data_IF_302583695719
#
_entry.id   IF_302583695719
#
_cell.length_a   1.000
_cell.length_b   1.000
_cell.length_c   1.000
_cell.angle_alpha   90.00
_cell.angle_beta   90.00
_cell.angle_gamma   90.00
#
_symmetry.space_group_name_H-M   'P 1'
#
loop_
_entity.id
_entity.type
_entity.pdbx_description
1 polymer ?
#
# COMPACT_ATOMS: atom_id res chain seq x y z
N UNK A 1 3.07 -22.78 -0.41
CA UNK A 1 2.04 -22.29 0.06
C UNK A 1 0.94 -22.58 -1.15
N UNK A 2 -0.10 -22.73 -0.13
CA UNK A 2 -1.65 -23.11 -1.16
C UNK A 2 -2.01 -21.73 -1.20
N UNK A 3 -2.30 -21.04 -2.55
CA UNK A 3 -2.89 -19.98 -2.69
C UNK A 3 -3.97 -19.99 -3.33
N UNK A 4 -4.75 -18.95 -3.13
CA UNK A 4 -6.85 -18.88 -3.33
C UNK A 4 -6.60 -17.50 -3.91
N UNK A 5 -6.41 -17.66 -4.90
CA UNK A 5 -7.37 -16.14 -5.93
C UNK A 5 -9.35 -15.93 -6.50
N UNK A 6 -9.34 -15.44 -4.95
CA UNK A 6 -11.40 -14.73 -5.74
C UNK A 6 -11.14 -13.54 -5.92
N UNK A 7 -11.43 -13.43 -6.91
CA UNK A 7 -11.68 -12.06 -7.87
C UNK A 7 -12.98 -11.61 -7.21
N UNK A 8 -13.55 -10.48 -7.28
CA UNK A 8 -14.43 -9.82 -6.77
C UNK A 8 -14.53 -8.72 -7.21
N UNK A 9 -16.37 -8.44 -8.00
CA UNK A 9 -16.88 -7.11 -8.39
C UNK A 9 -17.51 -6.48 -7.62
N UNK A 10 -17.44 -5.43 -7.20
CA UNK A 10 -18.58 -4.60 -6.22
C UNK A 10 -18.28 -3.27 -6.22
N UNK A 11 -18.72 -2.14 -5.70
CA UNK A 11 -18.22 -0.92 -5.04
C UNK A 11 -17.33 -0.31 -4.26
N UNK A 12 -16.30 -0.11 -4.16
CA UNK A 12 -15.47 0.25 -2.92
C UNK A 12 -15.84 -0.26 -2.07
N UNK A 13 -17.13 0.01 -1.22
CA UNK A 13 -17.30 0.12 0.35
C UNK A 13 -17.32 -1.64 0.59
N UNK A 14 -18.35 -1.95 -0.93
CA UNK A 14 -18.19 -3.87 -1.21
C UNK A 14 -16.45 -4.29 -0.96
N UNK A 15 -15.85 -3.93 -1.81
CA UNK A 15 -14.98 -4.27 -2.03
C UNK A 15 -13.81 -4.03 -0.73
N UNK A 16 -13.86 -3.34 0.28
CA UNK A 16 -13.74 -2.96 1.56
C UNK A 16 -14.17 -4.41 2.60
N UNK A 17 -15.91 -4.66 1.83
CA UNK A 17 -16.45 -5.31 3.15
C UNK A 17 -15.61 -6.84 3.08
N UNK A 18 -15.88 -6.98 1.22
CA UNK A 18 -15.59 -8.55 0.79
C UNK A 18 -13.68 -8.66 1.45
N UNK A 19 -12.87 -8.10 1.74
CA UNK A 19 -11.67 -7.81 1.86
C UNK A 19 -11.82 -8.07 3.69
N UNK A 20 -12.52 -7.56 4.49
CA UNK A 20 -12.77 -8.07 6.03
C UNK A 20 -12.96 -9.38 5.72
N UNK A 21 -14.24 -9.53 5.47
CA UNK A 21 -14.88 -10.93 5.11
C UNK A 21 -13.75 -11.93 5.00
N UNK A 22 -12.78 -11.72 4.48
CA UNK A 22 -11.84 -12.43 3.37
C UNK A 22 -10.93 -13.04 5.00
N UNK A 23 -10.26 -12.46 5.98
CA UNK A 23 -9.94 -13.03 7.35
C UNK A 23 -9.89 -12.73 8.75
N UNK A 24 -11.51 -11.71 8.57
CA UNK A 24 -11.41 -11.00 9.90
C UNK A 24 -12.67 -11.79 10.03
N UNK A 25 -13.07 -12.39 11.46
CA UNK A 25 -14.34 -12.85 12.50
C UNK A 25 -15.26 -11.59 12.29
N UNK A 26 -16.18 -11.55 11.88
CA UNK A 26 -17.36 -10.48 12.09
C UNK A 26 -17.40 -9.92 13.63
N UNK A 27 -17.84 -11.30 14.51
CA UNK A 27 -17.80 -10.82 15.94
C UNK A 27 -16.46 -11.12 16.41
N UNK A 28 -16.60 -10.49 17.51
CA UNK A 28 -15.12 -10.43 18.60
C UNK A 28 -14.63 -12.19 18.42
N UNK A 29 -15.31 -12.80 18.52
CA UNK A 29 -14.74 -14.17 18.09
C UNK A 29 -13.58 -14.88 18.02
N UNK A 30 -12.46 -15.15 18.90
CA UNK A 30 -10.98 -16.16 18.57
C UNK A 30 -11.08 -17.26 18.00
N UNK A 31 -12.24 -17.27 16.62
CA UNK A 31 -11.99 -18.74 16.59
C UNK A 31 -10.57 -18.62 14.90
N UNK A 32 -9.94 -18.59 15.75
CA UNK A 32 -8.36 -18.60 14.58
C UNK A 32 -8.33 -19.80 13.87
N UNK A 33 -9.00 -20.79 14.05
CA UNK A 33 -8.60 -22.23 13.26
C UNK A 33 -9.18 -21.52 11.63
N UNK A 34 -10.02 -20.60 11.52
CA UNK A 34 -10.52 -20.13 10.05
C UNK A 34 -9.56 -19.49 9.20
N UNK A 35 -8.96 -18.61 10.32
CA UNK A 35 -8.30 -17.43 9.39
C UNK A 35 -7.25 -17.94 8.51
N UNK A 36 -6.48 -17.05 7.43
CA UNK A 36 -5.67 -17.64 6.92
C UNK A 36 -4.56 -16.92 7.13
N UNK A 37 -3.52 -17.99 7.40
CA UNK A 37 -2.07 -17.50 7.63
C UNK A 37 -1.61 -16.17 6.41
N UNK A 38 -2.04 -15.97 5.13
CA UNK A 38 -1.24 -15.17 4.76
C UNK A 38 -2.96 -14.43 3.94
N UNK A 39 -2.92 -13.15 3.63
CA UNK A 39 -3.77 -12.59 3.53
C UNK A 39 -3.50 -11.18 2.62
N UNK A 40 -3.58 -11.09 1.29
CA UNK A 40 -3.43 -9.92 0.37
C UNK A 40 -4.65 -9.65 -0.26
N UNK A 41 -4.69 -8.41 -0.87
CA UNK A 41 -5.86 -7.73 -1.76
C UNK A 41 -5.08 -6.98 -2.76
N UNK A 42 -5.10 -7.01 -4.17
CA UNK A 42 -5.05 -6.08 -4.88
C UNK A 42 -6.22 -5.96 -6.18
N UNK A 43 -6.53 -4.30 -5.57
CA UNK A 43 -7.61 -3.81 -6.60
C UNK A 43 -7.13 -3.21 -7.22
N UNK A 44 -7.70 -3.96 -9.00
CA UNK A 44 -6.85 -3.05 -9.86
C UNK A 44 -8.41 -2.44 -10.33
N UNK A 45 -9.61 -1.73 -10.11
CA UNK A 45 -9.85 -0.73 -10.54
C UNK A 45 -10.58 -0.27 -9.53
N UNK A 46 -11.94 0.58 -9.76
CA UNK A 46 -12.51 1.09 -8.46
C UNK A 46 -13.63 -0.09 -8.18
N UNK A 47 -13.85 -1.15 -9.02
CA UNK A 47 -15.12 -2.09 -9.50
C UNK A 47 -14.43 -3.23 -9.16
N UNK A 48 -13.31 -3.77 -9.13
CA UNK A 48 -12.42 -4.81 -9.44
C UNK A 48 -11.02 -5.01 -8.25
N UNK A 49 -11.28 -5.90 -7.85
CA UNK A 49 -10.65 -6.92 -6.64
C UNK A 49 -10.04 -8.35 -6.73
N UNK A 50 -8.67 -8.48 -6.44
CA UNK A 50 -8.79 -9.87 -6.53
C UNK A 50 -7.84 -10.17 -4.57
N UNK A 51 -9.04 -11.09 -3.97
CA UNK A 51 -8.26 -11.51 -2.87
C UNK A 51 -7.36 -12.98 -2.90
N UNK A 52 -6.49 -12.79 -2.03
CA UNK A 52 -5.53 -13.97 -1.99
C UNK A 52 -5.12 -14.80 -1.06
N UNK A 53 -6.01 -15.39 -0.74
CA UNK A 53 -5.57 -16.57 0.52
C UNK A 53 -4.63 -16.93 0.54
N UNK A 54 -3.70 -17.08 1.60
CA UNK A 54 -2.73 -18.26 1.75
C UNK A 54 -2.84 -19.37 2.17
N UNK A 55 -2.41 -20.35 2.68
CA UNK A 55 -2.20 -21.55 4.20
C UNK A 55 -1.08 -22.11 3.49
N UNK A 56 -0.66 -22.69 4.49
CA UNK A 56 0.71 -23.47 4.45
C UNK A 56 0.09 -24.81 3.64
N UNK A 57 0.92 -26.25 2.82
CA UNK A 57 0.52 -27.09 2.58
C UNK A 57 1.76 -27.85 2.55
N UNK A 58 1.45 -29.53 2.97
CA UNK A 58 2.26 -30.36 2.72
C UNK A 58 2.71 -31.09 1.78
N UNK A 59 4.40 -31.42 1.35
CA UNK A 59 4.36 -31.88 0.12
C UNK A 59 3.86 -32.99 -0.02
N UNK A 60 2.89 -33.73 0.72
CA UNK A 60 2.26 -34.74 0.00
C UNK A 60 1.14 -34.12 -0.45
N UNK A 61 0.41 -32.80 0.07
CA UNK A 61 -0.72 -32.43 -0.74
C UNK A 61 -0.30 -31.89 -2.07
N UNK A 62 0.83 -31.27 -2.39
CA UNK A 62 1.31 -30.61 -3.36
C UNK A 62 1.34 -31.75 -4.27
N UNK A 63 1.14 -32.97 -4.06
CA UNK A 63 2.19 -34.24 -5.57
C UNK A 63 0.54 -34.54 -5.74
N UNK A 64 -0.45 -34.83 -5.12
CA UNK A 64 -1.81 -35.27 -5.60
C UNK A 64 -1.92 -34.92 -6.77
N UNK A 65 -2.33 -35.73 -7.71
CA UNK A 65 -2.98 -35.44 -9.32
C UNK A 65 -3.89 -34.33 -9.57
N UNK A 66 -3.90 -33.28 -10.07
CA UNK A 66 -4.93 -32.25 -10.37
C UNK A 66 -4.13 -30.87 -9.62
N UNK A 67 -3.38 -31.60 -8.91
CA UNK A 67 -2.94 -29.82 -8.49
C UNK A 67 -1.49 -29.07 -9.37
N UNK A 68 -1.83 -27.52 -9.57
CA UNK A 68 -0.77 -26.84 -9.99
C UNK A 68 0.06 -26.31 -9.19
N UNK A 69 1.33 -26.74 -9.66
CA UNK A 69 2.53 -26.19 -8.83
C UNK A 69 3.01 -24.88 -9.90
N UNK A 70 2.39 -23.85 -8.74
CA UNK A 70 3.03 -22.64 -9.79
C UNK A 70 4.40 -22.25 -9.38
N UNK A 71 5.55 -22.17 -10.16
CA UNK A 71 7.05 -21.60 -9.90
C UNK A 71 7.26 -20.17 -10.39
N UNK A 72 6.49 -19.26 -9.44
CA UNK A 72 6.53 -18.12 -9.72
C UNK A 72 7.98 -17.33 -9.86
N UNK A 73 9.05 -17.31 -9.34
CA UNK A 73 10.21 -17.47 -9.37
C UNK A 73 10.88 -17.48 -10.48
N UNK A 74 10.05 -18.14 -11.96
CA UNK A 74 10.63 -18.54 -13.39
C UNK A 74 10.52 -17.15 -13.82
N UNK A 75 11.93 -16.53 -14.22
CA UNK A 75 12.42 -16.15 -15.90
C UNK A 75 11.28 -15.25 -16.77
N UNK A 76 10.51 -16.04 -17.67
CA UNK A 76 9.93 -15.52 -18.20
C UNK A 76 8.52 -15.40 -18.16
N UNK A 77 7.81 -15.47 -16.83
CA UNK A 77 6.77 -15.60 -16.21
C UNK A 77 6.14 -14.36 -16.06
N UNK A 78 4.89 -13.88 -15.98
CA UNK A 78 4.17 -12.35 -15.91
C UNK A 78 4.70 -12.13 -14.28
N UNK A 79 4.66 -10.82 -14.26
CA UNK A 79 4.52 -10.46 -12.79
C UNK A 79 3.68 -11.00 -12.36
N UNK A 80 3.54 -10.76 -10.52
CA UNK A 80 3.04 -11.82 -9.88
C UNK A 80 1.68 -11.00 -9.80
N UNK A 81 1.48 -9.75 -9.73
CA UNK A 81 0.20 -8.50 -9.67
C UNK A 81 -0.49 -8.80 -10.91
N UNK A 82 0.20 -8.98 -12.28
CA UNK A 82 -0.92 -9.58 -13.47
C UNK A 82 -0.77 -10.88 -13.43
N UNK A 83 -0.56 -11.99 -13.31
CA UNK A 83 -1.07 -13.24 -12.90
C UNK A 83 -1.75 -13.37 -11.82
N UNK A 84 -2.70 -12.75 -10.81
CA UNK A 84 -3.11 -12.22 -9.62
C UNK A 84 -4.32 -11.80 -10.65
N UNK A 85 -3.96 -11.02 -11.17
CA UNK A 85 -5.12 -9.98 -12.05
C UNK A 85 -5.98 -10.86 -13.02
N UNK A 86 -5.31 -12.02 -13.76
CA UNK A 86 -5.87 -13.06 -14.47
C UNK A 86 -7.03 -13.77 -13.98
N UNK A 87 -7.50 -14.03 -12.72
CA UNK A 87 -8.48 -14.37 -11.97
C UNK A 87 -9.76 -13.34 -11.90
N UNK A 88 -9.63 -12.32 -12.55
CA UNK A 88 -11.02 -11.81 -13.09
C UNK A 88 -11.43 -11.74 -14.17
N UNK A 89 -10.72 -12.66 -14.63
CA UNK A 89 -11.15 -12.98 -16.27
C UNK A 89 -11.23 -14.35 -16.17
N UNK A 90 -10.99 -15.19 -15.46
CA UNK A 90 -10.95 -17.12 -14.96
C UNK A 90 -11.64 -17.38 -14.62
N UNK A 91 -12.22 -16.67 -13.85
CA UNK A 91 -12.78 -16.51 -12.04
C UNK A 91 -11.73 -16.93 -10.81
N UNK A 92 -12.10 -17.49 -9.82
CA UNK A 92 -11.66 -18.04 -8.71
C UNK A 92 -10.66 -19.77 -8.95
N UNK A 93 -9.39 -19.18 -8.91
CA UNK A 93 -8.70 -20.56 -9.01
C UNK A 93 -7.69 -20.39 -7.82
N UNK A 94 -6.93 -21.98 -7.95
CA UNK A 94 -5.84 -22.28 -7.12
C UNK A 94 -5.13 -22.80 -7.30
N UNK A 95 -3.97 -22.39 -6.47
CA UNK A 95 -2.44 -22.82 -6.91
C UNK A 95 -1.39 -23.33 -5.33
N UNK A 96 -0.44 -23.81 -5.83
CA UNK A 96 0.60 -23.82 -5.08
C UNK A 96 2.29 -23.34 -5.30
N UNK A 97 2.38 -22.76 -4.75
CA UNK A 97 3.59 -22.17 -4.78
C UNK A 97 4.70 -22.58 -3.89
N UNK A 98 5.97 -22.56 -4.15
CA UNK A 98 7.00 -23.19 -3.45
C UNK A 98 7.64 -21.96 -2.66
N UNK A 99 7.80 -22.02 -0.97
CA UNK A 99 7.28 -21.25 0.02
C UNK A 99 8.56 -20.22 -0.19
N UNK A 100 9.66 -20.07 -0.56
CA UNK A 100 10.69 -19.38 -0.89
C UNK A 100 10.44 -18.32 -2.04
N UNK A 101 9.71 -18.89 -3.24
CA UNK A 101 9.19 -18.38 -4.22
C UNK A 101 7.88 -17.27 -4.11
N UNK A 102 7.11 -17.66 -2.92
CA UNK A 102 6.34 -16.86 -2.41
C UNK A 102 6.86 -15.88 -1.60
N UNK A 103 7.58 -15.93 -0.83
CA UNK A 103 8.12 -14.98 -0.01
C UNK A 103 9.17 -13.62 -0.87
N UNK A 104 9.29 -14.06 -1.93
CA UNK A 104 10.29 -13.39 -3.05
C UNK A 104 9.13 -13.06 -4.37
N UNK A 105 7.91 -13.13 -4.10
CA UNK A 105 6.93 -13.03 -5.59
C UNK A 105 7.19 -11.52 -5.72
N UNK A 106 7.25 -10.52 -4.62
CA UNK A 106 7.70 -9.24 -5.25
C UNK A 106 8.91 -8.78 -5.16
N UNK A 107 10.10 -9.12 -5.01
CA UNK A 107 11.53 -8.85 -4.79
C UNK A 107 11.79 -9.07 -6.35
N UNK A 108 11.06 -9.56 -7.58
CA UNK A 108 11.71 -9.65 -8.58
C UNK A 108 11.50 -8.93 -9.33
N UNK A 109 10.50 -7.54 -9.34
CA UNK A 109 10.42 -6.36 -10.28
C UNK A 109 9.92 -5.21 -9.44
N UNK A 110 10.13 -5.52 -8.28
CA UNK A 110 9.87 -4.05 -7.47
C UNK A 110 7.85 -4.45 -7.07
N UNK A 111 7.75 -5.07 -7.11
CA UNK A 111 6.31 -5.31 -7.12
C UNK A 111 4.95 -5.03 -8.37
N UNK A 112 5.46 -4.09 -8.47
CA UNK A 112 4.32 -3.59 -9.69
C UNK A 112 5.02 -2.45 -9.95
N UNK A 113 6.06 -2.02 -10.42
CA UNK A 113 6.55 -0.60 -10.61
C UNK A 113 7.41 -1.13 -11.66
N UNK A 114 7.76 -2.38 -12.00
CA UNK A 114 8.57 -2.78 -13.20
C UNK A 114 7.90 -2.36 -14.12
N UNK A 115 6.56 -1.97 -14.49
CA UNK A 115 5.86 -1.59 -15.46
C UNK A 115 6.10 0.03 -16.23
N UNK A 116 5.64 0.65 -15.00
CA UNK A 116 6.52 2.43 -15.25
C UNK A 116 7.91 2.61 -15.47
N UNK A 117 8.40 1.82 -15.28
CA UNK A 117 9.96 2.08 -15.27
C UNK A 117 10.42 1.39 -16.25
N UNK A 118 10.53 0.39 -17.07
CA UNK A 118 10.80 -0.52 -17.60
C UNK A 118 9.09 -0.87 -18.68
N UNK A 119 8.60 -0.22 -19.32
CA UNK A 119 7.32 -0.77 -20.29
C UNK A 119 7.12 -1.87 -20.86
N UNK A 120 8.86 -2.07 -21.91
CA UNK A 120 9.21 -3.30 -22.76
C UNK A 120 9.30 -4.43 -22.09
N UNK A 121 9.20 -4.41 -20.63
CA UNK A 121 10.42 -4.74 -19.36
C UNK A 121 8.59 -6.27 -19.30
N UNK A 122 7.81 -6.19 -19.79
CA UNK A 122 6.45 -6.74 -20.10
C UNK A 122 6.61 -8.03 -21.22
N UNK A 123 7.14 -7.42 -22.15
CA UNK A 123 7.16 -8.40 -23.34
C UNK A 123 7.67 -9.46 -23.24
N UNK A 124 6.95 -10.70 -23.89
CA UNK A 124 7.35 -12.32 -23.15
C UNK A 124 8.81 -12.28 -23.93
N UNK A 125 9.48 -12.03 -25.49
CA UNK A 125 10.82 -11.68 -25.54
C UNK A 125 11.96 -11.43 -24.76
N UNK A 126 11.14 -10.33 -23.98
CA UNK A 126 12.11 -9.41 -23.00
C UNK A 126 12.37 -10.44 -21.53
N UNK A 127 11.22 -11.26 -20.96
CA UNK A 127 11.04 -11.80 -19.98
C UNK A 127 12.25 -13.03 -20.01
N UNK A 128 11.76 -13.24 -21.63
CA UNK A 128 12.78 -14.73 -21.97
C UNK A 128 14.20 -14.56 -21.96
N UNK A 129 14.50 -13.72 -23.02
CA UNK A 129 15.78 -13.29 -22.94
C UNK A 129 16.71 -12.79 -22.11
N UNK A 130 16.23 -11.51 -21.07
CA UNK A 130 16.66 -10.67 -20.00
C UNK A 130 16.02 -10.89 -19.13
N UNK A 131 15.12 -10.98 -18.72
CA UNK A 131 14.30 -11.04 -17.27
C UNK A 131 14.85 -11.80 -15.99
N UNK A 132 16.72 -12.48 -16.32
CA UNK A 132 17.06 -12.51 -15.42
C UNK A 132 18.16 -11.76 -14.91
N UNK A 133 17.89 -10.68 -15.46
CA UNK A 133 18.85 -9.57 -14.99
C UNK A 133 17.75 -8.49 -14.02
N UNK A 134 16.74 -9.57 -13.59
CA UNK A 134 15.74 -8.45 -13.36
C UNK A 134 15.42 -9.61 -11.85
N UNK A 135 15.64 -8.54 -10.21
CA UNK A 135 15.48 -6.90 -10.79
C UNK A 135 16.54 -6.68 -10.26
N UNK A 136 17.23 -5.47 -11.32
CA UNK A 136 18.02 -4.65 -11.58
C UNK A 136 18.17 -3.79 -10.62
N UNK A 137 19.29 -2.88 -9.88
CA UNK A 137 18.94 -2.10 -9.35
C UNK A 137 18.31 -0.82 -9.97
N UNK A 138 18.05 -0.49 -8.80
CA UNK A 138 16.86 0.97 -9.03
C UNK A 138 17.45 2.05 -9.60
N UNK A 139 18.63 2.32 -9.03
CA UNK A 139 19.96 3.45 -9.94
C UNK A 139 20.22 2.96 -11.16
N UNK A 140 20.59 1.98 -11.44
CA UNK A 140 20.74 1.58 -12.90
C UNK A 140 19.63 1.88 -13.51
N UNK A 141 18.07 1.43 -13.33
CA UNK A 141 17.01 1.61 -14.36
C UNK A 141 16.82 3.03 -14.25
N UNK A 142 17.09 4.01 -12.85
CA UNK A 142 16.81 5.55 -13.22
C UNK A 142 18.00 5.50 -14.04
N UNK A 143 19.28 5.17 -14.17
CA UNK A 143 20.27 5.88 -14.77
C UNK A 143 19.96 5.92 -16.30
N UNK A 144 19.02 5.39 -16.61
CA UNK A 144 19.01 4.69 -18.13
C UNK A 144 17.65 5.76 -18.71
N UNK A 145 17.28 6.31 -17.61
CA UNK A 145 15.74 7.06 -17.90
C UNK A 145 16.26 9.01 -18.33
N UNK A 146 15.63 9.10 -19.55
CA UNK A 146 15.47 10.71 -19.96
C UNK A 146 15.28 11.13 -18.91
N UNK A 147 15.21 12.92 -19.02
CA UNK A 147 14.95 13.82 -17.75
C UNK A 147 13.66 13.69 -18.38
N UNK A 148 13.05 13.79 -19.60
CA UNK A 148 11.37 14.29 -19.56
C UNK A 148 10.51 12.90 -18.75
N UNK A 149 11.37 11.53 -18.67
CA UNK A 149 10.60 10.04 -18.10
C UNK A 149 11.09 10.16 -16.86
N UNK A 150 11.87 10.97 -16.06
CA UNK A 150 12.29 11.23 -14.73
C UNK A 150 11.20 12.27 -14.22
N UNK A 151 10.95 13.49 -14.89
CA UNK A 151 10.04 14.83 -14.48
C UNK A 151 8.27 13.88 -14.44
N UNK A 152 8.46 13.35 -15.55
CA UNK A 152 6.93 12.62 -15.48
C UNK A 152 6.44 11.35 -14.15
N UNK A 153 7.91 10.76 -13.83
CA UNK A 153 7.65 9.67 -12.58
C UNK A 153 7.83 10.43 -11.48
N UNK A 154 8.26 11.78 -11.04
CA UNK A 154 8.18 12.44 -10.38
C UNK A 154 7.07 13.06 -9.80
N UNK A 155 6.41 13.53 -10.79
CA UNK A 155 4.92 14.28 -10.63
C UNK A 155 3.92 13.29 -10.94
N UNK A 156 3.81 11.92 -11.57
CA UNK A 156 2.83 11.07 -11.57
C UNK A 156 2.80 9.92 -10.41
N UNK A 157 4.11 9.78 -9.98
CA UNK A 157 4.50 8.73 -9.31
C UNK A 157 4.10 8.93 -7.77
N UNK A 158 3.33 8.48 -7.16
CA UNK A 158 2.77 8.93 -5.83
C UNK A 158 3.02 7.03 -5.12
N UNK A 159 4.16 6.95 -4.10
CA UNK A 159 4.06 5.65 -3.41
C UNK A 159 4.35 6.66 -1.92
N UNK A 160 2.85 5.86 -1.49
CA UNK A 160 2.47 6.04 -0.34
C UNK A 160 1.68 5.04 0.85
N UNK A 161 2.51 4.96 1.87
CA UNK A 161 1.81 3.74 2.81
C UNK A 161 0.87 4.30 3.66
N UNK A 162 -0.10 3.48 3.57
CA UNK A 162 -1.67 4.57 4.76
C UNK A 162 -1.37 3.56 5.56
N UNK A 163 -1.30 3.62 6.72
CA UNK A 163 -2.22 2.97 8.02
C UNK A 163 -3.32 3.06 8.46
N UNK A 164 -4.27 2.89 8.25
CA UNK A 164 -5.93 2.55 7.99
C UNK A 164 -6.48 1.54 9.36
N UNK A 165 -7.42 2.22 10.04
CA UNK A 165 -8.26 0.99 11.00
C UNK A 165 -8.91 0.17 10.01
N UNK A 166 -9.00 -1.30 10.04
CA UNK A 166 -9.81 -2.06 9.20
C UNK A 166 -11.11 -1.65 8.74
N UNK A 167 -11.84 -1.29 9.83
CA UNK A 167 -13.54 -0.38 9.57
C UNK A 167 -13.43 0.84 8.77
N UNK A 168 -12.12 1.50 8.43
CA UNK A 168 -11.88 2.63 7.76
C UNK A 168 -11.72 2.76 6.09
N UNK A 169 -11.42 1.66 5.91
CA UNK A 169 -10.74 1.26 4.83
C UNK A 169 -11.61 1.10 3.24
N UNK A 170 -13.12 1.15 3.32
CA UNK A 170 -13.83 1.60 2.89
C UNK A 170 -13.48 3.20 2.53
N UNK A 171 -13.91 4.12 3.72
CA UNK A 171 -13.75 5.08 3.55
C UNK A 171 -12.31 6.07 2.72
N UNK A 172 -11.33 5.27 3.30
CA UNK A 172 -10.29 5.62 3.00
C UNK A 172 -9.96 4.98 1.34
N UNK A 173 -10.47 4.11 1.02
CA UNK A 173 -10.59 3.55 -0.64
C UNK A 173 -11.40 4.96 -1.63
N UNK A 174 -12.29 5.37 -0.70
CA UNK A 174 -13.63 6.25 -1.74
C UNK A 174 -12.26 7.75 -1.60
N UNK A 175 -11.36 8.03 -0.36
CA UNK A 175 -10.58 9.12 -0.45
C UNK A 175 -9.42 9.27 -1.50
N UNK A 176 -8.74 7.81 -1.15
CA UNK A 176 -8.03 7.28 -2.46
C UNK A 176 -8.12 7.64 -3.77
N UNK A 177 -9.31 7.17 -3.79
CA UNK A 177 -10.26 7.03 -5.16
C UNK A 177 -10.00 9.03 -5.60
N UNK A 178 -11.15 9.64 -5.00
CA UNK A 178 -11.35 10.64 -5.47
C UNK A 178 -10.05 11.99 -5.42
N UNK A 179 -8.87 11.28 -4.85
CA UNK A 179 -7.96 12.53 -4.68
C UNK A 179 -7.15 12.32 -5.50
N UNK A 180 -6.79 11.00 -5.92
CA UNK A 180 -5.84 10.37 -6.32
C UNK A 180 -5.84 9.67 -7.71
N UNK A 181 -7.03 8.79 -7.83
CA UNK A 181 -7.29 7.70 -8.79
C UNK A 181 -6.55 7.22 -9.27
N UNK A 182 -6.08 5.54 -8.35
CA UNK A 182 -4.91 5.29 -8.11
C UNK A 182 -5.05 3.30 -8.06
N UNK A 183 -4.38 3.04 -9.05
CA UNK A 183 -4.44 1.66 -9.03
C UNK A 183 -3.23 1.07 -9.92
N UNK A 184 -2.52 -0.31 -9.74
CA UNK A 184 -3.55 -0.93 -8.59
C UNK A 184 -3.07 -0.73 -6.98
N UNK A 185 -4.36 -0.80 -6.15
CA UNK A 185 -4.03 -0.66 -5.09
C UNK A 185 -3.50 -1.93 -3.65
N UNK A 186 -2.79 -2.17 -3.48
CA UNK A 186 -2.26 -3.04 -2.47
C UNK A 186 -2.82 -3.20 -0.76
N UNK A 187 -3.61 -4.31 -0.60
CA UNK A 187 -3.66 -3.99 0.89
C UNK A 187 -3.51 -5.09 1.66
N UNK A 188 -2.82 -5.30 2.35
CA UNK A 188 -2.08 -5.79 3.44
C UNK A 188 -3.06 -5.63 4.88
N UNK A 189 -3.39 -6.65 5.16
CA UNK A 189 -3.31 -6.57 6.67
C UNK A 189 -2.21 -6.57 8.14
N UNK A 190 -2.15 -5.97 8.47
CA UNK A 190 -1.39 -5.55 9.86
C UNK A 190 -2.08 -5.10 11.24
N UNK A 191 -1.65 -6.26 11.93
CA UNK A 191 -2.54 -6.56 13.43
C UNK A 191 -1.21 -5.51 14.32
N UNK A 192 -1.82 -4.48 14.49
CA UNK A 192 -1.23 -3.18 15.42
C UNK A 192 -1.49 -4.00 17.22
N UNK A 193 -0.69 -4.28 17.65
CA UNK A 193 -0.73 -4.80 18.98
C UNK A 193 -0.81 -3.31 20.20
N UNK A 194 -1.43 -3.36 21.23
CA UNK A 194 -0.99 -2.74 22.53
C UNK A 194 -0.13 -2.44 23.45
N UNK A 195 0.70 -1.93 22.87
CA UNK A 195 2.03 -2.21 24.09
C UNK A 195 1.60 -1.44 25.04
N UNK A 196 2.22 -1.40 26.23
CA UNK A 196 2.11 -0.81 27.67
C UNK A 196 2.67 0.70 27.64
N UNK A 197 3.37 1.09 26.93
CA UNK A 197 4.09 2.21 26.39
C UNK A 197 3.37 2.90 25.51
N UNK A 198 2.74 3.88 24.90
CA UNK A 198 2.49 4.81 23.97
C UNK A 198 3.24 5.20 22.87
N UNK A 199 3.37 4.42 21.74
CA UNK A 199 4.29 4.67 20.50
C UNK A 199 3.52 5.73 19.70
N UNK A 200 4.12 6.06 18.84
CA UNK A 200 4.06 7.19 17.37
C UNK A 200 2.60 6.41 16.70
N UNK A 201 2.85 4.64 16.52
CA UNK A 201 1.48 4.64 15.71
C UNK A 201 0.91 3.76 17.24
N UNK A 202 -0.66 4.15 17.46
CA UNK A 202 -1.46 3.57 18.48
C UNK A 202 -2.82 3.19 17.93
N UNK A 203 -3.64 1.49 18.68
CA UNK A 203 -4.79 1.90 18.77
C UNK A 203 -5.22 2.98 18.88
N UNK A 204 -6.45 3.29 18.33
CA UNK A 204 -7.44 4.46 18.99
C UNK A 204 -7.84 3.97 19.96
N UNK A 205 -8.31 5.16 21.20
CA UNK A 205 -8.50 5.34 22.33
C UNK A 205 -10.15 4.20 22.14
N UNK A 206 -10.29 4.19 23.44
CA UNK A 206 -11.63 2.75 24.09
C UNK A 206 -11.89 1.88 22.56
N UNK A 207 -11.41 1.13 21.61
CA UNK A 207 -11.32 0.22 21.32
C UNK A 207 -11.25 -1.25 21.65
N UNK A 208 -10.99 -1.30 22.73
CA UNK A 208 -11.31 -2.62 23.41
C UNK A 208 -12.79 -2.42 23.57
N UNK A 209 -13.94 -1.45 23.81
CA UNK A 209 -15.07 -1.38 23.87
C UNK A 209 -15.70 -1.59 22.93
N UNK A 210 -15.34 -1.58 21.60
CA UNK A 210 -15.84 -1.18 20.31
C UNK A 210 -16.33 -2.31 19.55
N UNK A 211 -15.97 -3.53 19.92
CA UNK A 211 -15.92 -4.60 19.68
C UNK A 211 -16.27 -4.85 17.97
N UNK A 212 -15.24 -4.23 16.81
CA UNK A 212 -15.63 -3.86 15.46
C UNK A 212 -14.87 -5.39 15.00
N UNK A 213 -15.06 -5.37 14.02
CA UNK A 213 -14.50 -6.80 12.85
C UNK A 213 -13.00 -6.80 12.68
N UNK A 214 -12.33 -8.02 13.55
CA UNK A 214 -11.34 -7.91 13.60
C UNK A 214 -10.17 -7.23 14.67
N UNK A 215 -10.98 -6.33 15.58
CA UNK A 215 -10.43 -5.97 16.90
C UNK A 215 -10.27 -6.78 17.84
N UNK A 216 -9.08 -6.75 18.59
CA UNK A 216 -9.26 -8.04 19.60
C UNK A 216 -8.81 -6.79 20.67
N UNK A 217 -9.04 -7.87 21.92
CA UNK A 217 -8.68 -7.16 23.36
C UNK A 217 -7.60 -6.71 23.42
N UNK A 218 -6.12 -7.27 22.66
CA UNK A 218 -5.48 -6.91 22.22
C UNK A 218 -4.36 -5.86 21.35
N UNK A 219 -5.20 -6.24 20.22
CA UNK A 219 -4.55 -5.98 18.84
C UNK A 219 -5.94 -5.28 17.95
N UNK A 220 -5.59 -4.11 17.18
CA UNK A 220 -6.12 -3.47 16.04
C UNK A 220 -5.62 -3.75 14.51
N UNK A 221 -6.37 -4.36 13.77
CA UNK A 221 -5.89 -4.45 11.81
C UNK A 221 -6.36 -2.98 11.35
N UNK A 222 -5.33 -3.05 10.77
CA UNK A 222 -5.28 -1.92 9.73
C UNK A 222 -4.52 -2.46 8.09
N UNK A 223 -4.23 -1.53 7.05
CA UNK A 223 -3.94 -1.87 5.99
C UNK A 223 -3.39 -0.68 5.41
N UNK A 224 -2.43 -0.73 4.60
CA UNK A 224 -1.70 -0.60 3.42
C UNK A 224 -1.95 0.02 2.61
N UNK A 225 -1.47 0.64 1.24
CA UNK A 225 -1.98 1.20 0.03
C UNK A 225 -0.54 1.57 -0.81
N UNK A 226 -1.30 1.44 -2.64
CA UNK A 226 0.20 1.79 -3.47
C UNK A 226 -0.31 2.93 -4.12
N UNK A 227 0.79 2.68 -5.62
CA UNK A 227 0.81 4.10 -6.36
C UNK A 227 -0.12 4.39 -7.63
N UNK A 228 0.10 5.91 -7.97
CA UNK A 228 -0.48 6.75 -8.90
C UNK A 228 -0.84 6.44 -10.21
N UNK A 229 -1.73 6.76 -10.91
CA UNK A 229 -2.05 6.47 -12.14
C UNK A 229 -3.08 7.35 -12.55
N UNK A 230 -3.49 8.88 -12.29
CA UNK A 230 -3.63 10.15 -13.22
C UNK A 230 -3.66 10.17 -14.78
N UNK A 231 -3.89 10.95 -15.86
CA UNK A 231 -3.90 10.90 -16.51
C UNK A 231 -3.71 12.65 -16.97
N UNK A 232 -4.10 13.47 -15.78
CA UNK A 232 -4.44 14.67 -15.97
C UNK A 232 -2.79 15.40 -14.89
N UNK A 233 -3.05 16.86 -15.04
CA UNK A 233 -1.67 17.08 -14.46
C UNK A 233 -2.25 16.82 -12.90
N UNK A 234 -1.14 16.14 -11.98
CA UNK A 234 -1.29 15.72 -10.98
C UNK A 234 -0.20 16.57 -10.06
N UNK A 235 -0.56 17.61 -8.86
CA UNK A 235 0.81 17.80 -7.89
C UNK A 235 0.72 16.20 -6.94
N UNK A 236 1.56 15.31 -6.95
CA UNK A 236 1.69 14.65 -6.05
C UNK A 236 1.75 15.21 -4.27
N UNK A 237 2.61 16.26 -4.58
CA UNK A 237 3.01 16.46 -3.08
C UNK A 237 1.83 17.14 -2.44
N UNK A 238 1.41 18.01 -3.23
CA UNK A 238 -0.64 18.48 -2.46
C UNK A 238 -1.35 17.44 -2.68
N UNK A 239 -1.50 16.12 -2.86
CA UNK A 239 -2.18 15.06 -2.66
C UNK A 239 -1.44 14.42 -1.44
N UNK A 240 -0.23 14.17 -1.40
CA UNK A 240 0.31 13.61 0.11
C UNK A 240 -0.07 14.49 1.06
N UNK A 241 0.15 15.82 0.92
CA UNK A 241 -0.11 16.53 2.27
C UNK A 241 -1.73 16.70 2.83
N UNK A 242 -2.45 16.73 1.85
CA UNK A 242 -4.11 16.76 1.70
C UNK A 242 -4.11 14.67 2.80
N UNK A 243 -3.16 13.78 2.01
CA UNK A 243 -3.25 12.31 2.74
C UNK A 243 -3.31 12.56 4.54
N UNK A 244 -1.63 13.37 4.48
CA UNK A 244 -1.68 13.57 5.79
C UNK A 244 -2.40 14.19 6.60
N UNK A 245 -3.17 15.14 6.46
CA UNK A 245 -4.30 16.16 6.84
C UNK A 245 -5.06 15.40 7.32
N UNK A 246 -5.56 14.20 6.50
CA UNK A 246 -6.56 13.30 6.67
C UNK A 246 -6.81 12.55 7.55
N UNK A 247 -5.11 12.01 7.53
CA UNK A 247 -4.60 10.82 8.54
C UNK A 247 -4.09 11.32 9.83
N UNK A 248 -3.60 12.36 10.05
CA UNK A 248 -2.76 12.80 11.07
C UNK A 248 -3.32 14.08 11.98
N UNK A 249 -3.60 14.54 13.05
CA UNK A 249 -3.52 15.80 13.56
C UNK A 249 -2.51 16.40 13.47
N UNK A 250 -2.52 17.27 12.46
CA UNK A 250 -1.58 18.15 12.35
C UNK A 250 -0.89 19.54 13.38
N UNK A 251 -2.18 19.81 14.34
CA UNK A 251 -1.74 20.70 15.36
C UNK A 251 -1.23 19.94 16.49
N UNK A 252 -1.70 18.82 16.67
CA UNK A 252 -0.74 18.27 18.07
C UNK A 252 0.88 18.17 17.37
N UNK A 253 1.51 18.00 15.87
CA UNK A 253 2.35 17.78 15.71
C UNK A 253 3.17 19.28 15.70
N UNK A 254 2.36 20.51 15.25
CA UNK A 254 3.10 21.88 15.38
C UNK A 254 3.35 22.38 16.72
N UNK A 255 2.18 21.61 17.52
CA UNK A 255 1.98 21.77 19.29
C UNK A 255 3.41 21.18 19.57
N UNK A 256 4.00 20.09 19.52
CA UNK A 256 4.97 19.44 19.71
C UNK A 256 5.62 20.13 19.35
N UNK A 257 6.43 21.15 17.82
CA UNK A 257 7.61 21.65 17.70
C UNK A 257 7.58 22.58 18.03
N UNK A 258 6.40 23.45 18.40
CA UNK A 258 6.18 24.65 19.31
C UNK A 258 7.12 24.49 20.52
N UNK A 259 6.52 23.12 21.02
CA UNK A 259 6.66 23.46 22.58
C UNK A 259 8.58 22.89 22.58
N UNK A 260 8.90 21.92 21.80
CA UNK A 260 10.29 21.96 22.57
C UNK A 260 11.08 22.68 21.70
N UNK A 261 10.85 23.66 21.21
CA UNK A 261 11.95 24.62 20.29
C UNK A 261 12.13 23.68 18.59
N UNK A 262 11.47 22.93 18.17
CA UNK A 262 11.92 22.14 17.09
C UNK A 262 11.21 22.62 15.70
N UNK A 263 10.71 24.17 15.39
CA UNK A 263 10.29 24.78 14.14
C UNK A 263 11.92 25.03 13.74
N UNK A 264 11.82 25.16 12.18
CA UNK A 264 12.89 25.07 11.37
C UNK A 264 14.12 23.86 11.64
N UNK A 265 13.75 23.15 12.28
CA UNK A 265 14.74 21.93 12.34
C UNK A 265 14.35 20.59 12.00
N UNK A 266 12.93 20.56 12.14
CA UNK A 266 11.83 19.02 12.38
C UNK A 266 10.93 20.13 11.08
N UNK A 267 10.80 19.56 10.09
CA UNK A 267 9.92 20.24 8.96
C UNK A 267 8.43 20.58 9.06
N UNK A 268 7.69 21.38 8.33
CA UNK A 268 6.30 20.80 8.73
C UNK A 268 5.93 20.01 7.78
N UNK A 269 4.58 19.20 8.07
CA UNK A 269 4.33 18.55 7.26
C UNK A 269 3.83 18.46 5.72
N UNK A 270 3.65 20.26 5.17
CA UNK A 270 3.16 20.19 3.99
C UNK A 270 4.74 20.59 3.49
N UNK A 271 5.24 20.68 4.25
CA UNK A 271 7.52 21.01 3.36
C UNK A 271 7.71 19.59 3.14
N UNK A 272 7.54 18.35 4.21
CA UNK A 272 8.01 17.42 3.58
C UNK A 272 7.56 16.35 2.70
N UNK A 273 6.36 16.87 2.45
CA UNK A 273 5.99 16.43 0.92
C UNK A 273 6.27 17.08 -0.43
N UNK A 274 6.91 17.90 0.01
CA UNK A 274 7.56 18.79 -1.10
C UNK A 274 8.88 18.87 -1.65
N UNK A 275 9.51 17.27 -1.10
CA UNK A 275 11.03 17.37 -0.33
C UNK A 275 11.55 17.24 -2.00
N UNK A 276 12.70 18.12 -3.00
CA UNK A 276 13.14 18.06 -4.10
C UNK A 276 13.14 19.41 -4.48
N UNK A 277 12.06 20.26 -4.34
CA UNK A 277 11.73 21.73 -5.19
C UNK A 277 12.37 22.96 -4.42
N UNK A 278 12.90 22.87 -3.41
CA UNK A 278 13.31 24.31 -2.58
C UNK A 278 14.59 23.68 -1.81
N UNK A 279 15.30 24.57 -1.60
CA UNK A 279 16.56 25.00 -0.71
C UNK A 279 16.32 24.70 0.88
N UNK A 280 17.19 24.25 1.87
CA UNK A 280 17.04 24.05 3.14
C UNK A 280 16.97 26.00 3.61
N UNK A 281 16.97 26.53 3.10
CA UNK A 281 16.98 28.08 3.35
C UNK A 281 15.63 28.93 2.77
N UNK A 282 15.20 28.46 1.40
CA UNK A 282 13.88 29.04 1.41
C UNK A 282 12.68 28.13 2.41
N UNK A 283 13.33 26.70 2.27
CA UNK A 283 12.08 26.07 3.69
C UNK A 283 12.12 26.82 4.81
N UNK A 284 13.32 27.44 5.42
CA UNK A 284 13.68 28.02 7.04
C UNK A 284 13.16 29.55 6.87
N UNK A 285 12.67 30.13 5.75
CA UNK A 285 12.21 31.76 5.52
C UNK A 285 10.97 31.49 5.29
N UNK A 286 10.17 30.19 4.17
CA UNK A 286 8.99 30.54 4.47
C UNK A 286 8.05 29.91 5.84
N UNK A 287 8.91 28.97 6.48
CA UNK A 287 8.50 28.80 7.56
C UNK A 287 8.38 29.92 8.77
N UNK A 288 9.17 30.85 8.55
CA UNK A 288 9.45 32.08 9.32
C UNK A 288 7.81 32.93 8.92
N UNK A 289 8.06 33.11 8.12
CA UNK A 289 6.82 33.82 6.90
C UNK A 289 5.25 33.28 7.44
N UNK A 290 5.17 31.63 7.76
CA UNK A 290 4.11 31.23 7.92
C UNK A 290 4.05 31.30 9.66
N UNK A 291 4.76 30.92 10.67
CA UNK A 291 4.84 31.61 11.77
C UNK A 291 4.43 33.08 12.34
N UNK A 292 4.78 34.24 11.29
CA UNK A 292 4.43 35.85 11.74
C UNK A 292 3.16 35.93 11.32
N UNK A 293 2.61 35.35 10.32
CA UNK A 293 1.19 34.80 9.66
C UNK A 293 0.56 34.53 10.67
N UNK A 294 0.54 33.39 11.15
CA UNK A 294 -0.22 32.56 12.33
C UNK A 294 -0.45 32.87 13.54
N UNK A 295 0.83 33.89 14.09
CA UNK A 295 0.78 34.75 15.31
C UNK A 295 0.15 35.83 14.89
N UNK A 296 -0.22 36.52 13.80
CA UNK A 296 -0.80 37.42 13.75
C UNK A 296 -2.59 37.13 13.81
N UNK A 297 -3.03 35.86 13.15
CA UNK A 297 -4.58 36.01 13.39
C UNK A 297 -4.65 34.95 14.88
N UNK A 298 -4.02 34.82 15.34
CA UNK A 298 -4.29 34.31 16.72
C UNK A 298 -4.28 35.43 18.18
N UNK A 299 -4.42 37.14 17.43
CA UNK A 299 -4.60 38.46 18.41
C UNK A 299 -5.56 38.94 17.64
N UNK A 300 -6.05 38.18 17.27
CA UNK A 300 -8.45 38.58 17.05
C UNK A 300 -9.26 37.64 17.78
#
# INVERSE_FOLDING_TARGET
MRLTYTPFVGNLQELAKGYMDSFAPKDCDEDQDNVPEFVEATIYSPTEVVFMTGRYASKEETKKKGNNINSQGWRFKPWFYQHAESALKKGEFLEYIPSREYYHRHTRYLYWEGKPILPFGDQWWFRFLLGWLMPSKVSLLKATQREAIRNYYHEMHVIQDMLVPLYKVGDALEWVHQEMEVYPIWLCPHRLFKPPIKTMVYPEPGFKHHCRQGDTSYARMFTDKGPVLRGEVFDGAEAVSKMEQWMFDADLYEYARKKYGAVGTFMSGYYKSKEGRETEKEVQEAERAHLETSDAEADY
#
